data_IF_487381306531
#
_entry.id   IF_487381306531
#
_cell.length_a   1.000
_cell.length_b   1.000
_cell.length_c   1.000
_cell.angle_alpha   90.00
_cell.angle_beta   90.00
_cell.angle_gamma   90.00
#
_symmetry.space_group_name_H-M   'P 1'
#
loop_
_entity.id
_entity.type
_entity.pdbx_description
1 polymer ?
#
# COMPACT_ATOMS: atom_id res chain seq x y z
N UNK A 1 19.11 -10.67 22.88
CA UNK A 1 18.68 -9.76 22.09
C UNK A 1 19.65 -9.65 20.49
N UNK A 2 18.93 -10.04 19.40
CA UNK A 2 19.69 -10.26 18.04
C UNK A 2 19.48 -8.36 17.56
N UNK A 3 20.49 -7.95 16.55
CA UNK A 3 20.11 -6.86 16.31
C UNK A 3 19.59 -6.59 15.70
N UNK A 4 18.34 -5.91 15.14
CA UNK A 4 17.75 -5.55 13.72
C UNK A 4 17.90 -5.13 12.83
N UNK A 5 18.56 -5.31 11.78
CA UNK A 5 19.08 -4.80 10.65
C UNK A 5 17.98 -4.12 9.83
N UNK A 6 18.18 -2.69 10.28
CA UNK A 6 16.96 -1.68 9.36
C UNK A 6 17.29 -1.60 8.00
N UNK A 7 16.47 -2.45 7.45
CA UNK A 7 16.47 -2.23 5.79
C UNK A 7 15.75 -1.15 5.34
N UNK A 8 16.58 0.65 5.25
CA UNK A 8 15.48 1.45 5.18
C UNK A 8 15.40 1.26 3.61
N UNK A 9 14.09 1.57 2.88
CA UNK A 9 13.85 1.29 1.60
C UNK A 9 13.28 2.28 1.15
N UNK A 10 13.49 3.56 0.64
CA UNK A 10 12.75 4.22 -0.11
C UNK A 10 12.40 4.55 -1.41
N UNK A 11 11.45 4.14 -2.25
CA UNK A 11 11.40 4.54 -3.46
C UNK A 11 10.68 5.96 -4.12
N UNK A 12 11.11 6.41 -4.61
CA UNK A 12 10.20 7.83 -5.80
C UNK A 12 9.80 7.49 -7.02
N UNK A 13 8.69 7.40 -6.98
CA UNK A 13 7.79 7.10 -8.32
C UNK A 13 7.25 8.62 -9.07
N UNK A 14 7.73 9.27 -9.99
CA UNK A 14 7.75 10.75 -10.48
C UNK A 14 6.29 10.27 -11.84
N UNK A 15 6.03 11.14 -11.90
CA UNK A 15 5.31 11.56 -12.97
C UNK A 15 5.39 10.90 -14.32
N UNK A 16 6.75 11.24 -14.89
CA UNK A 16 6.54 10.50 -16.13
C UNK A 16 6.85 8.96 -15.94
N UNK A 17 7.30 8.29 -14.78
CA UNK A 17 7.36 7.08 -14.75
C UNK A 17 5.76 6.50 -14.43
N UNK A 18 4.96 7.29 -14.37
CA UNK A 18 3.26 7.26 -13.58
C UNK A 18 2.83 7.50 -15.26
N UNK A 19 3.06 7.96 -16.22
CA UNK A 19 2.86 8.34 -17.42
C UNK A 19 3.23 7.28 -18.69
N UNK A 20 4.32 6.32 -18.32
CA UNK A 20 4.85 5.36 -19.23
C UNK A 20 4.41 4.07 -18.35
N UNK A 21 3.55 4.11 -17.02
CA UNK A 21 2.88 3.00 -16.55
C UNK A 21 1.33 2.74 -16.91
N UNK A 22 0.95 2.35 -18.49
CA UNK A 22 -0.12 2.16 -18.34
C UNK A 22 -0.93 1.61 -16.74
N UNK A 23 -1.48 2.73 -16.00
CA UNK A 23 -2.43 2.50 -15.01
C UNK A 23 -3.83 1.77 -15.19
N UNK A 24 -4.08 2.16 -16.71
CA UNK A 24 -5.51 1.18 -17.22
C UNK A 24 -6.78 1.48 -16.39
N UNK A 25 -7.09 2.54 -15.58
CA UNK A 25 -7.97 3.10 -14.47
C UNK A 25 -7.78 2.32 -12.96
N UNK A 26 -6.36 1.61 -12.46
CA UNK A 26 -5.82 1.43 -11.57
C UNK A 26 -6.01 2.74 -10.39
N UNK A 27 -5.98 2.42 -9.18
CA UNK A 27 -5.65 3.98 -8.79
C UNK A 27 -3.87 4.23 -8.33
N UNK A 28 -3.79 5.06 -7.50
CA UNK A 28 -2.54 5.23 -7.21
C UNK A 28 -1.84 4.32 -6.01
N UNK A 29 -3.14 4.13 -5.29
CA UNK A 29 -2.48 2.49 -4.34
C UNK A 29 -1.84 1.78 -5.01
N UNK A 30 -2.22 1.42 -6.26
CA UNK A 30 -1.31 -0.12 -6.68
C UNK A 30 0.16 0.56 -7.12
N UNK A 31 0.27 1.48 -7.25
CA UNK A 31 2.14 1.86 -7.45
C UNK A 31 2.71 1.08 -5.74
N UNK A 32 2.26 1.21 -4.67
CA UNK A 32 2.76 0.58 -3.37
C UNK A 32 3.33 -0.80 -3.81
N UNK A 33 3.08 -1.94 -4.44
CA UNK A 33 3.23 -2.69 -4.96
C UNK A 33 4.14 -3.55 -6.10
N UNK A 34 4.79 -2.27 -6.72
CA UNK A 34 6.07 -1.67 -6.97
C UNK A 34 7.31 -1.81 -6.77
N UNK A 35 7.23 -1.44 -5.18
CA UNK A 35 8.43 -1.55 -4.20
C UNK A 35 8.96 -2.73 -3.75
N UNK A 36 9.99 -3.25 -3.50
CA UNK A 36 10.43 -4.52 -2.93
C UNK A 36 9.78 -4.63 -1.68
N UNK A 37 9.36 -5.75 -0.85
CA UNK A 37 8.91 -6.15 0.18
C UNK A 37 7.50 -5.89 0.49
N UNK A 38 6.58 -5.58 -0.65
CA UNK A 38 5.74 -5.19 -0.60
C UNK A 38 4.44 -6.23 -1.63
N UNK A 39 3.43 -7.09 -0.69
CA UNK A 39 2.48 -7.64 -1.29
C UNK A 39 1.03 -7.14 -1.04
N UNK A 40 0.31 -7.33 -2.33
CA UNK A 40 -1.08 -7.53 -2.36
C UNK A 40 -1.89 -8.59 -1.45
N UNK A 41 -2.40 -7.94 -0.50
CA UNK A 41 -3.12 -9.14 0.22
C UNK A 41 -4.70 -9.03 0.23
N UNK A 42 -5.01 -8.18 -0.17
CA UNK A 42 -7.00 -7.65 -0.77
C UNK A 42 -7.29 -9.21 -1.00
N UNK A 43 -7.14 -10.06 -1.83
CA UNK A 43 -7.88 -11.50 -1.81
C UNK A 43 -8.00 -11.96 -0.20
N UNK A 44 -6.89 -12.07 0.72
CA UNK A 44 -7.06 -12.78 1.90
C UNK A 44 -6.93 -12.12 2.99
N UNK A 45 -7.32 -10.65 2.93
CA UNK A 45 -7.79 -10.16 3.82
C UNK A 45 -8.78 -9.12 3.95
N UNK A 46 -10.01 -9.92 4.57
CA UNK A 46 -11.08 -9.37 5.02
C UNK A 46 -11.28 -8.32 5.70
N UNK A 47 -10.36 -7.40 6.30
CA UNK A 47 -10.53 -6.31 7.22
C UNK A 47 -11.54 -5.86 7.30
N UNK A 48 -12.23 -4.79 7.07
CA UNK A 48 -13.74 -4.05 7.33
C UNK A 48 -14.57 -5.21 6.26
N UNK A 49 -14.29 -5.89 5.54
CA UNK A 49 -15.43 -6.51 4.43
C UNK A 49 -15.30 -7.42 5.61
N UNK A 50 -15.27 -7.90 6.47
CA UNK A 50 -16.12 -9.20 7.53
C UNK A 50 -16.94 -8.27 7.88
N UNK A 51 -17.05 -6.69 7.97
CA UNK A 51 -18.34 -6.31 8.81
C UNK A 51 -19.10 -5.60 8.13
N UNK A 52 -19.09 -6.08 6.44
CA UNK A 52 -20.23 -5.52 5.98
C UNK A 52 -20.01 -4.33 4.91
N UNK A 53 -19.20 -3.46 5.56
CA UNK A 53 -18.64 -1.75 4.51
C UNK A 53 -17.35 -1.95 4.05
N UNK A 54 -17.33 -2.11 2.67
CA UNK A 54 -16.06 -2.34 1.98
C UNK A 54 -16.43 -1.28 0.60
N UNK A 55 -15.12 -0.20 0.61
CA UNK A 55 -15.10 0.65 -0.34
C UNK A 55 -14.65 -0.14 -1.39
N UNK A 56 -15.57 0.41 -2.75
CA UNK A 56 -15.19 -0.37 -3.72
C UNK A 56 -14.25 -0.17 -4.30
N UNK A 57 -13.06 -1.35 -4.92
CA UNK A 57 -12.13 -1.39 -5.18
C UNK A 57 -11.25 -1.03 -4.19
N UNK A 58 -11.43 -1.24 -3.22
CA UNK A 58 -10.13 -0.99 -1.86
C UNK A 58 -8.99 -2.15 -2.21
N UNK A 59 -7.92 -1.58 -1.83
CA UNK A 59 -6.77 -2.24 -1.59
C UNK A 59 -5.79 -2.28 -0.48
N UNK A 60 -5.41 -3.73 -0.59
CA UNK A 60 -4.54 -4.03 0.93
C UNK A 60 -2.90 -4.22 0.90
N UNK A 61 -2.55 -3.71 1.29
CA UNK A 61 -1.18 -4.10 1.29
C UNK A 61 -0.04 -4.41 2.27
N UNK A 62 1.05 -5.78 2.13
CA UNK A 62 1.23 -5.96 3.67
C UNK A 62 2.82 -5.27 2.70
N UNK A 63 3.88 -4.44 4.17
CA UNK A 63 5.02 -4.80 3.45
C UNK A 63 5.92 -5.12 4.86
N UNK A 64 6.88 -5.53 4.36
CA UNK A 64 7.88 -6.53 5.53
C UNK A 64 7.44 -7.50 6.48
N UNK A 65 6.13 -7.85 6.26
CA UNK A 65 5.04 -8.53 7.69
C UNK A 65 4.28 -7.86 8.53
N UNK A 66 4.27 -6.58 8.14
CA UNK A 66 3.59 -5.85 9.29
C UNK A 66 2.36 -5.66 9.27
N UNK A 67 1.66 -6.25 7.77
CA UNK A 67 0.01 -6.43 7.75
C UNK A 67 -0.27 -4.91 6.76
N UNK A 68 -1.62 -5.06 6.82
CA UNK A 68 -2.53 -3.89 6.02
C UNK A 68 -2.39 -2.68 6.91
N UNK A 69 -2.83 -2.69 8.23
CA UNK A 69 -3.15 -1.91 9.03
C UNK A 69 -2.29 -0.86 9.74
N UNK A 70 -0.84 -1.80 9.10
CA UNK A 70 0.38 -0.74 9.56
C UNK A 70 0.96 -0.02 8.37
N UNK A 71 0.10 0.50 7.32
CA UNK A 71 0.83 1.12 6.09
C UNK A 71 0.07 2.63 6.54
N UNK A 72 0.91 3.88 6.69
CA UNK A 72 0.25 5.22 6.87
C UNK A 72 0.26 5.92 5.41
N UNK A 73 -0.56 6.31 4.51
CA UNK A 73 -0.95 7.04 3.76
C UNK A 73 -1.45 8.30 3.69
N UNK A 74 -0.71 8.93 3.25
CA UNK A 74 -0.81 10.48 2.97
C UNK A 74 -0.92 11.28 1.06
N UNK A 75 -1.77 12.12 1.75
CA UNK A 75 -1.56 12.81 0.49
C UNK A 75 -1.63 14.43 0.99
N UNK A 76 -0.79 14.95 0.03
CA UNK A 76 -0.24 16.85 -0.10
C UNK A 76 0.35 16.54 1.59
N UNK A 77 0.72 15.73 2.01
CA UNK A 77 1.67 15.52 3.67
C UNK A 77 0.38 15.49 4.61
N UNK A 78 -0.58 15.49 4.61
CA UNK A 78 -2.45 15.02 5.34
C UNK A 78 -2.41 13.77 5.62
N UNK A 79 -3.17 12.86 6.33
CA UNK A 79 -3.50 11.74 6.38
C UNK A 79 -4.49 11.57 5.83
N UNK A 80 -4.60 10.43 5.13
CA UNK A 80 -5.30 9.71 4.60
C UNK A 80 -5.75 7.94 4.95
N UNK A 81 -5.77 7.78 6.14
CA UNK A 81 -5.94 6.43 6.62
C UNK A 81 -7.42 6.52 6.56
N UNK A 82 -8.12 5.51 6.60
CA UNK A 82 -9.17 4.92 6.94
C UNK A 82 -9.21 4.62 8.62
N UNK A 83 -10.52 5.52 9.44
CA UNK A 83 -10.36 5.65 10.45
C UNK A 83 -11.74 4.82 11.39
#
# INVERSE_FOLDING_TARGET
>A
MLPAESSNIAQLIDTQRIADLPLNGRQAQSLLFLAPGTINTTLYYCGSACQGGVYPNAQWGNISGGGPGNINYQLDGVDHNDN
#
